data_IF_520927823360
#
_entry.id   IF_520927823360
#
_cell.length_a   1.000
_cell.length_b   1.000
_cell.length_c   1.000
_cell.angle_alpha   90.00
_cell.angle_beta   90.00
_cell.angle_gamma   90.00
#
_symmetry.space_group_name_H-M   'P 1'
#
loop_
_entity.id
_entity.type
_entity.pdbx_description
1 polymer ?
#
# COMPACT_ATOMS: atom_id res chain seq x y z
N UNK A 1 -16.71 -5.83 10.40
CA UNK A 1 -15.91 -5.57 9.83
C UNK A 1 -15.50 -4.51 8.35
N UNK A 2 -14.90 -4.08 8.53
CA UNK A 2 -14.18 -2.79 7.47
C UNK A 2 -13.84 -3.21 6.50
N UNK A 3 -13.96 -2.97 4.89
CA UNK A 3 -13.41 -3.21 3.95
C UNK A 3 -11.42 -3.60 4.22
N UNK A 4 -11.10 -2.60 4.74
CA UNK A 4 -9.95 -2.54 5.16
C UNK A 4 -8.94 -3.79 6.50
N UNK A 5 -10.65 -4.10 7.28
CA UNK A 5 -10.05 -5.30 8.31
C UNK A 5 -10.36 -6.83 7.26
N UNK A 6 -11.45 -6.53 6.00
CA UNK A 6 -11.39 -7.87 5.43
C UNK A 6 -9.93 -8.08 4.48
N UNK A 7 -9.41 -6.99 3.98
CA UNK A 7 -8.03 -6.88 3.27
C UNK A 7 -7.34 -7.37 4.38
N UNK A 8 -6.98 -7.03 5.47
CA UNK A 8 -5.76 -7.78 6.36
C UNK A 8 -6.17 -9.39 6.67
N UNK A 9 -7.17 -9.74 6.73
CA UNK A 9 -7.74 -11.32 7.14
C UNK A 9 -7.27 -11.41 5.44
N UNK A 10 -7.86 -11.29 4.51
CA UNK A 10 -7.72 -12.04 3.55
C UNK A 10 -5.83 -12.62 3.18
N UNK A 11 -5.17 -11.47 3.52
CA UNK A 11 -3.39 -11.55 3.49
C UNK A 11 -3.01 -12.36 4.78
N UNK A 12 -4.05 -12.86 5.35
CA UNK A 12 -3.55 -13.69 6.74
C UNK A 12 -2.65 -12.62 7.59
N UNK A 13 -2.54 -11.19 8.15
CA UNK A 13 -1.46 -10.86 8.43
C UNK A 13 -1.78 -11.11 9.79
N UNK A 14 -1.15 -12.10 10.87
CA UNK A 14 -0.25 -12.23 11.85
C UNK A 14 0.57 -11.30 12.30
N UNK A 15 0.88 -11.44 13.47
CA UNK A 15 2.06 -10.34 13.89
C UNK A 15 3.50 -10.83 13.03
N UNK A 16 3.48 -11.93 12.86
CA UNK A 16 5.07 -12.06 12.02
C UNK A 16 4.84 -11.74 10.81
N UNK A 17 3.87 -11.65 10.75
CA UNK A 17 3.50 -11.35 9.06
C UNK A 17 3.96 -9.84 8.62
N UNK A 18 3.07 -9.15 9.71
CA UNK A 18 3.33 -7.69 9.89
C UNK A 18 4.14 -7.38 10.40
N UNK A 19 5.34 -8.40 10.99
CA UNK A 19 7.12 -7.89 10.97
C UNK A 19 7.63 -8.02 9.77
N UNK A 20 7.06 -8.94 8.98
CA UNK A 20 8.01 -9.19 7.54
C UNK A 20 7.52 -8.59 6.61
N UNK A 21 6.57 -7.43 6.67
CA UNK A 21 5.87 -6.94 5.99
C UNK A 21 6.81 -5.14 6.11
N UNK A 22 6.81 -5.26 7.57
CA UNK A 22 8.00 -3.75 7.63
C UNK A 22 9.04 -4.09 7.08
N UNK A 23 9.68 -5.38 6.57
CA UNK A 23 11.04 -5.07 5.57
C UNK A 23 10.93 -4.05 4.65
N UNK A 24 11.95 -3.03 4.24
CA UNK A 24 11.90 -1.94 4.13
C UNK A 24 12.06 -2.29 2.61
N UNK A 25 12.78 -3.71 1.89
CA UNK A 25 12.54 -4.36 0.93
C UNK A 25 11.20 -5.04 0.19
N UNK A 26 10.45 -5.05 1.04
CA UNK A 26 8.71 -5.70 0.87
C UNK A 26 7.86 -4.21 0.59
N UNK A 27 8.29 -3.38 1.12
CA UNK A 27 7.40 -1.77 1.06
C UNK A 27 8.11 -1.10 -0.38
N UNK A 28 9.16 -0.66 -0.83
CA UNK A 28 9.88 -0.46 -2.05
C UNK A 28 9.41 -1.39 -3.27
N UNK A 29 9.54 -2.86 -3.01
CA UNK A 29 9.15 -3.66 -4.57
C UNK A 29 7.84 -3.81 -4.30
N UNK A 30 6.80 -3.34 -3.85
CA UNK A 30 5.69 -2.99 -4.17
C UNK A 30 4.86 -2.01 -4.67
N UNK A 31 5.96 -0.64 -4.55
CA UNK A 31 5.96 0.78 -5.59
C UNK A 31 6.03 0.46 -6.95
N UNK A 32 6.66 -0.85 -7.19
CA UNK A 32 6.73 -1.03 -8.69
C UNK A 32 5.67 -1.97 -8.92
N UNK A 33 4.86 -2.31 -8.49
CA UNK A 33 3.94 -3.23 -8.36
C UNK A 33 3.02 -2.72 -9.87
N UNK A 34 2.79 -1.43 -9.51
CA UNK A 34 1.66 -0.97 -9.72
C UNK A 34 2.42 0.03 -11.38
N UNK A 35 3.36 0.02 -11.62
CA UNK A 35 4.06 0.57 -12.26
C UNK A 35 4.24 -1.07 -13.81
N UNK A 36 4.56 -1.84 -13.31
CA UNK A 36 4.72 -3.34 -14.34
C UNK A 36 3.52 -3.47 -14.18
N UNK A 37 2.75 -3.55 -13.43
CA UNK A 37 0.95 -3.86 -14.06
C UNK A 37 0.49 -3.06 -14.84
N UNK A 38 0.81 -1.82 -14.93
CA UNK A 38 0.63 -0.94 -16.17
C UNK A 38 1.25 -1.59 -17.47
N UNK A 39 2.61 -1.68 -17.71
CA UNK A 39 3.82 -2.24 -18.81
C UNK A 39 2.75 -3.61 -19.24
N UNK A 40 2.32 -4.11 -18.34
CA UNK A 40 2.03 -5.74 -18.60
C UNK A 40 0.29 -5.36 -18.53
N UNK A 41 -0.46 -4.88 -18.59
CA UNK A 41 -1.50 -4.59 -18.72
C UNK A 41 -1.35 -3.23 -20.48
N UNK A 42 -0.65 -2.83 -20.90
CA UNK A 42 0.06 -2.03 -21.99
C UNK A 42 0.18 -3.24 -22.95
N UNK A 43 1.65 -4.19 -22.83
CA UNK A 43 1.78 -5.24 -23.49
C UNK A 43 1.03 -5.91 -24.50
N UNK A 44 -0.65 -6.01 -24.14
CA UNK A 44 -1.71 -6.70 -24.84
C UNK A 44 -1.67 -6.10 -25.85
N UNK A 45 -1.13 -5.01 -26.63
CA UNK A 45 -0.92 -4.20 -27.84
C UNK A 45 0.32 -5.30 -28.56
N UNK A 46 0.91 -5.81 -28.02
CA UNK A 46 2.30 -6.35 -28.57
C UNK A 46 2.23 -7.75 -28.91
N UNK A 47 1.54 -8.73 -27.47
CA UNK A 47 1.85 -9.72 -27.34
C UNK A 47 -0.29 -10.41 -27.05
N UNK A 48 -0.86 -9.65 -27.28
CA UNK A 48 -2.49 -10.20 -27.44
C UNK A 48 -2.40 -10.81 -26.21
N UNK A 49 -2.95 -11.93 -26.05
CA UNK A 49 -3.59 -12.55 -25.16
C UNK A 49 -2.42 -13.21 -23.98
N UNK A 50 -1.41 -13.12 -24.65
CA UNK A 50 -0.54 -13.43 -23.39
C UNK A 50 0.29 -12.54 -22.53
N UNK A 51 -0.33 -11.37 -22.60
CA UNK A 51 -0.44 -10.32 -21.31
C UNK A 51 -0.87 -10.67 -20.61
N UNK A 52 -2.01 -11.35 -20.21
CA UNK A 52 -2.16 -12.49 -18.70
C UNK A 52 -1.21 -12.72 -18.36
N UNK A 53 0.21 -13.43 -18.51
CA UNK A 53 1.09 -14.42 -17.86
C UNK A 53 1.84 -13.17 -17.10
N UNK A 54 2.52 -12.18 -17.74
CA UNK A 54 2.69 -10.73 -16.69
C UNK A 54 2.11 -10.64 -15.88
N UNK A 55 0.57 -10.22 -16.09
CA UNK A 55 -0.04 -9.98 -15.24
C UNK A 55 -0.53 -10.71 -13.96
N UNK A 56 -1.06 -11.85 -15.07
CA UNK A 56 -0.63 -12.69 -13.05
C UNK A 56 0.30 -13.10 -12.31
N UNK A 57 1.83 -13.06 -12.64
CA UNK A 57 3.26 -13.47 -12.04
C UNK A 57 3.06 -11.65 -11.20
N UNK A 58 2.69 -10.97 -11.38
CA UNK A 58 2.05 -9.64 -10.62
C UNK A 58 1.34 -9.62 -9.79
N UNK A 59 0.11 -10.16 -10.17
CA UNK A 59 -0.52 -10.43 -8.89
C UNK A 59 0.04 -11.16 -7.96
N UNK A 60 0.37 -12.47 -8.59
CA UNK A 60 0.70 -13.92 -7.73
C UNK A 60 2.11 -13.14 -6.42
N UNK A 61 2.89 -12.05 -7.25
CA UNK A 61 3.88 -11.83 -5.97
C UNK A 61 3.57 -10.86 -5.53
N UNK A 62 2.19 -10.06 -6.04
CA UNK A 62 1.35 -8.98 -5.03
C UNK A 62 1.16 -9.61 -3.61
N UNK A 63 0.64 -11.03 -3.88
CA UNK A 63 0.28 -11.73 -2.75
C UNK A 63 1.66 -12.23 -1.69
N UNK A 64 2.39 -12.85 -2.52
CA UNK A 64 3.32 -13.56 -1.73
C UNK A 64 4.39 -12.45 -0.88
N UNK A 65 4.78 -11.13 -1.45
CA UNK A 65 5.46 -10.04 -1.06
C UNK A 65 5.55 -9.63 0.64
N UNK A 66 4.57 -9.91 1.02
CA UNK A 66 4.79 -9.39 2.33
C UNK A 66 5.16 -10.46 3.16
N UNK A 67 5.40 -11.76 2.97
CA UNK A 67 6.26 -12.90 3.43
C UNK A 67 7.03 -13.22 2.84
N UNK A 68 7.46 -12.76 1.40
CA UNK A 68 8.97 -13.11 0.58
C UNK A 68 9.83 -12.54 1.56
N UNK A 69 10.19 -11.52 2.11
CA UNK A 69 11.44 -10.87 3.30
C UNK A 69 11.36 -11.50 4.44
N UNK A 70 12.46 -10.97 5.59
CA UNK A 70 12.53 -11.80 6.71
C UNK A 70 12.32 -10.48 7.43
N UNK A 71 12.02 -10.70 8.69
CA UNK A 71 12.10 -9.81 9.69
C UNK A 71 13.06 -8.70 9.89
N UNK A 72 12.87 -7.39 9.60
CA UNK A 72 14.26 -6.50 9.55
C UNK A 72 14.91 -6.48 10.90
N UNK A 73 16.24 -6.06 10.54
CA UNK A 73 16.74 -6.21 11.98
C UNK A 73 16.35 -4.78 13.04
N UNK A 74 15.76 -3.66 12.22
CA UNK A 74 15.52 -2.62 13.03
C UNK A 74 13.89 -1.97 12.57
N UNK A 75 13.17 -1.69 12.79
CA UNK A 75 11.86 -1.14 12.16
C UNK A 75 11.71 0.62 12.42
N UNK A 76 12.93 1.07 12.73
CA UNK A 76 12.72 2.87 12.76
C UNK A 76 12.88 3.42 11.34
N UNK A 77 12.93 2.69 10.30
CA UNK A 77 12.94 3.00 8.98
C UNK A 77 11.78 3.44 8.54
N UNK A 78 11.39 4.80 7.75
CA UNK A 78 10.18 5.52 7.48
C UNK A 78 9.22 4.30 7.07
N UNK A 79 9.86 3.51 6.31
CA UNK A 79 8.86 2.64 5.21
C UNK A 79 8.49 1.47 6.59
N UNK A 80 9.01 1.67 7.37
CA UNK A 80 8.79 0.35 8.10
C UNK A 80 7.83 1.30 9.18
N UNK A 81 8.26 2.00 9.92
CA UNK A 81 7.03 3.02 10.78
C UNK A 81 5.93 3.44 9.54
N UNK A 82 5.60 3.27 8.84
CA UNK A 82 4.55 3.93 7.90
C UNK A 82 3.69 2.51 7.92
N UNK A 83 4.05 0.97 8.11
CA UNK A 83 3.47 0.06 8.08
C UNK A 83 2.67 -0.48 9.21
N UNK A 84 3.85 -0.19 10.41
CA UNK A 84 3.09 -0.07 11.72
C UNK A 84 2.00 0.98 12.23
N UNK A 85 1.89 2.15 11.00
CA UNK A 85 1.14 3.03 11.33
C UNK A 85 -0.24 2.71 10.46
N UNK A 86 0.15 1.91 9.41
CA UNK A 86 -0.97 1.32 8.96
C UNK A 86 -2.24 0.12 10.02
N UNK A 87 -1.31 -0.55 10.69
CA UNK A 87 -1.42 -1.67 11.72
C UNK A 87 -2.48 -0.54 12.84
N UNK A 88 -1.46 0.56 13.10
CA UNK A 88 -2.62 1.40 14.31
C UNK A 88 -3.57 2.07 13.46
N UNK A 89 -3.97 2.36 12.51
CA UNK A 89 -4.73 2.51 11.65
C UNK A 89 -5.98 1.38 11.47
N UNK A 90 -5.85 0.25 11.49
CA UNK A 90 -6.72 -0.83 11.75
C UNK A 90 -6.98 -1.45 12.84
N UNK A 91 -6.28 -0.76 14.11
CA UNK A 91 -6.83 -0.90 15.30
C UNK A 91 -7.79 0.17 15.99
N UNK A 92 -7.72 1.15 15.02
CA UNK A 92 -8.52 3.18 15.49
C UNK A 92 -9.81 2.66 16.61
N UNK A 93 -10.70 1.39 16.04
CA UNK A 93 -12.16 0.88 16.72
C UNK A 93 -11.78 0.68 17.99
N UNK A 94 -10.59 -0.26 18.56
CA UNK A 94 -10.28 -0.61 19.36
C UNK A 94 -9.67 0.34 20.40
N UNK A 95 -8.90 1.42 19.61
CA UNK A 95 -8.18 2.55 20.29
C UNK A 95 -7.98 3.76 19.59
N UNK A 96 -8.70 4.26 20.04
CA UNK A 96 -9.15 5.86 19.53
C UNK A 96 -7.78 6.52 18.57
N UNK A 97 -8.01 6.85 17.71
CA UNK A 97 -6.91 8.24 17.08
C UNK A 97 -7.13 9.47 17.12
N UNK A 98 -6.26 10.34 17.07
CA UNK A 98 -6.57 11.93 17.03
C UNK A 98 -7.23 11.83 15.50
N UNK A 99 -8.53 13.04 15.65
CA UNK A 99 -9.18 13.03 14.42
C UNK A 99 -8.72 14.11 13.29
N UNK A 100 -7.81 14.32 13.85
CA UNK A 100 -6.57 15.08 12.41
C UNK A 100 -6.15 14.10 11.60
N UNK A 101 -5.84 13.21 12.07
CA UNK A 101 -5.14 11.96 11.14
C UNK A 101 -6.47 10.99 10.30
N UNK A 102 -7.51 11.43 10.83
CA UNK A 102 -8.73 10.68 10.53
C UNK A 102 -9.45 11.77 9.41
N UNK A 103 -9.37 12.53 9.20
CA UNK A 103 -9.85 13.21 8.28
C UNK A 103 -9.16 13.61 7.04
N UNK A 104 -7.67 13.71 7.82
CA UNK A 104 -6.47 13.58 6.72
C UNK A 104 -6.54 12.39 5.34
N UNK A 105 -6.36 10.95 6.36
CA UNK A 105 -6.24 10.12 5.69
C UNK A 105 -7.87 9.87 4.65
N UNK A 106 -9.00 10.57 5.12
CA UNK A 106 -10.03 10.58 4.14
C UNK A 106 -10.13 11.43 3.11
N UNK A 107 -9.47 12.38 3.11
CA UNK A 107 -8.80 13.43 2.21
C UNK A 107 -8.06 12.81 1.15
N UNK A 108 -7.21 11.89 1.54
CA UNK A 108 -5.90 11.44 0.79
C UNK A 108 -6.34 10.18 0.05
N UNK A 109 -7.29 9.32 0.87
CA UNK A 109 -8.12 8.63 -0.10
C UNK A 109 -9.28 9.27 -1.39
N UNK A 110 -10.13 10.34 -0.80
CA UNK A 110 -10.42 10.94 -1.84
C UNK A 110 -9.20 11.73 -3.18
N UNK A 111 -8.16 12.18 -3.02
CA UNK A 111 -7.03 12.26 -3.89
C UNK A 111 -6.98 11.07 -4.26
N UNK A 112 -6.67 10.23 -3.96
CA UNK A 112 -6.10 8.86 -4.99
C UNK A 112 -7.40 8.12 -5.40
N UNK A 113 -8.10 8.26 -5.19
CA UNK A 113 -9.55 7.98 -5.90
C UNK A 113 -9.47 8.66 -7.43
N UNK A 114 -9.56 9.89 -7.24
CA UNK A 114 -9.50 11.07 -8.31
C UNK A 114 -8.46 10.48 -9.24
N UNK A 115 -7.11 10.06 -9.09
CA UNK A 115 -6.70 9.53 -9.98
C UNK A 115 -7.50 8.08 -11.21
N UNK A 116 -8.12 7.19 -10.39
CA UNK A 116 -8.16 5.83 -10.75
C UNK A 116 -9.37 6.42 -12.31
N UNK A 117 -9.92 7.61 -12.22
CA UNK A 117 -10.89 7.23 -13.86
C UNK A 117 -10.17 7.94 -15.05
N UNK A 118 -8.94 8.82 -14.71
CA UNK A 118 -8.07 8.87 -15.49
C UNK A 118 -7.12 7.48 -15.88
N UNK A 119 -6.14 6.81 -14.61
CA UNK A 119 -5.73 5.80 -14.92
C UNK A 119 -6.63 4.36 -15.73
N UNK A 120 -8.11 4.61 -15.68
CA UNK A 120 -8.63 3.05 -16.30
C UNK A 120 -8.80 3.73 -17.86
N UNK A 121 -9.45 5.17 -17.69
CA UNK A 121 -9.50 5.71 -19.16
C UNK A 121 -8.39 5.10 -20.09
N UNK A 122 -7.05 5.51 -20.07
CA UNK A 122 -6.24 5.34 -19.94
C UNK A 122 -5.55 4.49 -20.02
N UNK A 123 -5.51 3.01 -19.55
CA UNK A 123 -5.37 1.72 -19.95
C UNK A 123 -6.52 1.23 -20.78
N UNK A 124 -7.56 1.86 -20.82
CA UNK A 124 -8.22 0.65 -21.79
C UNK A 124 -8.23 1.82 -23.38
N UNK A 125 -8.06 2.58 -23.36
CA UNK A 125 -7.74 3.40 -24.36
C UNK A 125 -6.69 3.42 -24.99
N UNK A 126 -5.64 2.85 -24.66
CA UNK A 126 -4.03 2.72 -24.86
C UNK A 126 -3.91 4.66 -24.86
N UNK A 127 -4.39 5.26 -24.17
CA UNK A 127 -4.19 7.10 -23.80
C UNK A 127 -2.70 7.27 -22.73
N UNK A 128 -1.72 7.13 -23.34
CA UNK A 128 -0.65 7.63 -22.70
C UNK A 128 -0.31 8.31 -21.78
N UNK A 129 -0.90 9.83 -21.85
CA UNK A 129 -0.68 10.89 -21.26
C UNK A 129 -2.09 10.57 -19.57
N UNK A 130 -3.37 9.93 -20.42
CA UNK A 130 -4.42 9.68 -18.89
C UNK A 130 -3.60 8.30 -18.00
N UNK A 131 -2.96 7.54 -18.75
CA UNK A 131 -2.40 6.33 -17.95
C UNK A 131 -1.43 7.05 -17.08
N UNK A 132 -0.53 7.61 -17.51
CA UNK A 132 0.82 8.52 -16.50
C UNK A 132 -0.13 9.78 -15.59
N UNK A 133 -0.71 10.10 -15.73
CA UNK A 133 -1.31 11.36 -14.87
C UNK A 133 -2.08 10.29 -14.23
N UNK A 134 -2.94 9.29 -14.43
CA UNK A 134 -3.73 8.63 -13.74
C UNK A 134 -2.87 8.21 -12.30
N UNK A 135 -1.62 7.33 -13.14
CA UNK A 135 -1.20 6.89 -12.29
C UNK A 135 -0.36 7.42 -11.44
N UNK A 136 0.46 8.58 -11.76
CA UNK A 136 1.16 9.92 -11.07
C UNK A 136 -0.06 9.85 -9.61
N UNK A 137 -1.15 10.44 -9.99
CA UNK A 137 -2.06 10.89 -8.87
C UNK A 137 -2.30 9.76 -7.84
N UNK A 138 -2.43 8.69 -8.18
CA UNK A 138 -2.47 7.52 -7.70
C UNK A 138 -0.76 7.06 -6.61
N UNK A 139 0.05 7.00 -7.16
CA UNK A 139 1.78 6.92 -6.55
C UNK A 139 1.73 7.96 -5.63
N UNK A 140 1.46 8.99 -5.92
CA UNK A 140 1.65 10.17 -5.01
C UNK A 140 0.51 10.36 -3.64
N UNK A 141 -0.50 9.74 -3.88
CA UNK A 141 -1.06 9.84 -3.02
C UNK A 141 -1.18 8.63 -2.01
N UNK A 142 -0.43 7.60 -2.33
CA UNK A 142 -0.30 6.30 -1.74
C UNK A 142 1.09 6.84 -0.82
N UNK A 143 2.32 7.56 -1.02
CA UNK A 143 3.23 7.86 -0.90
C UNK A 143 2.99 8.94 0.29
N UNK A 144 2.31 9.55 -0.13
CA UNK A 144 1.16 10.46 1.19
C UNK A 144 0.75 10.40 2.10
N UNK A 145 0.23 9.42 1.95
CA UNK A 145 -0.64 8.58 3.01
C UNK A 145 0.60 7.56 4.25
N UNK A 146 1.19 7.28 3.08
CA UNK A 146 2.03 5.98 3.94
C UNK A 146 2.84 7.74 4.66
N UNK A 147 3.04 8.32 4.43
CA UNK A 147 4.08 9.21 5.28
C UNK A 147 2.99 9.77 6.59
N UNK A 148 1.71 9.66 6.16
CA UNK A 148 0.73 10.10 7.27
C UNK A 148 0.67 8.77 8.31
N UNK A 149 0.91 7.39 7.73
CA UNK A 149 0.86 6.17 8.44
C UNK A 149 2.35 6.54 9.73
N UNK A 150 3.14 7.31 9.14
CA UNK A 150 4.27 7.32 9.80
C UNK A 150 4.02 8.47 11.03
N UNK A 151 3.44 9.85 10.66
CA UNK A 151 3.03 10.81 11.81
C UNK A 151 1.92 9.74 12.82
N UNK A 152 1.35 9.01 12.48
CA UNK A 152 0.30 8.70 12.90
C UNK A 152 0.50 7.26 13.92
N UNK A 153 2.01 6.44 13.81
CA UNK A 153 2.30 5.91 14.34
C UNK A 153 3.08 6.65 15.18
N UNK A 154 4.11 7.68 14.88
CA UNK A 154 4.30 8.75 16.09
C UNK A 154 4.04 9.01 17.14
N UNK A 155 2.55 9.33 16.71
CA UNK A 155 2.04 10.12 17.43
C UNK A 155 1.42 9.28 19.25
N UNK A 156 1.06 7.97 17.92
CA UNK A 156 0.44 6.82 18.83
C UNK A 156 1.28 5.77 19.43
N UNK A 157 2.96 6.04 19.48
CA UNK A 157 3.70 5.09 19.84
C UNK A 157 3.74 4.97 21.38
N UNK A 158 3.50 5.76 21.94
CA UNK A 158 3.39 5.79 23.86
C UNK A 158 2.53 5.18 24.54
N UNK A 159 1.31 4.50 23.30
CA UNK A 159 0.45 3.75 24.20
C UNK A 159 0.15 2.61 24.10
N UNK A 160 0.58 1.90 25.34
CA UNK A 160 0.55 0.10 26.05
C UNK A 160 0.31 -0.98 24.97
N UNK A 161 -0.31 -0.47 24.06
CA UNK A 161 -0.20 -1.69 23.49
C UNK A 161 0.66 -1.43 21.95
N UNK A 162 1.28 -0.26 21.47
CA UNK A 162 2.42 -0.28 20.34
C UNK A 162 3.80 0.29 21.07
N UNK A 163 4.15 0.45 22.13
CA UNK A 163 5.23 0.58 22.76
C UNK A 163 6.60 -0.48 22.24
N UNK A 164 6.11 -1.38 22.48
CA UNK A 164 7.15 -2.68 22.00
C UNK A 164 6.97 -2.85 20.50
N UNK A 165 6.90 -1.78 19.97
CA UNK A 165 6.60 -2.55 18.48
C UNK A 165 7.61 -1.62 17.66
N UNK A 166 8.62 -1.04 17.78
CA UNK A 166 9.94 -0.22 17.85
C UNK A 166 10.97 -1.02 18.18
N UNK A 167 11.95 -1.53 17.61
CA UNK A 167 13.14 -2.50 18.00
C UNK A 167 14.13 -2.32 17.68
#
# INVERSE_FOLDING_TARGET
>A
MGAEQKLASFFKLNDTTWQQHANPWSIWTRFIILPLLTLAIWSREWIGIYCWIPIVLILVWTWINPRAFGKPKTNRHWSSKSVMGERVWLNRKSIPIPAQHQKMILLLNIFTSFGLPFYIYGLYQFHLWATFIGLLIIVIGKLWFLDRMVWLFEDMKSETTYKDWLY
#
